data_IF_874282696031
#
_entry.id   IF_874282696031
#
_cell.length_a   1.000
_cell.length_b   1.000
_cell.length_c   1.000
_cell.angle_alpha   90.00
_cell.angle_beta   90.00
_cell.angle_gamma   90.00
#
_symmetry.space_group_name_H-M   'P 1'
#
loop_
_entity.id
_entity.type
_entity.pdbx_description
1 polymer ?
#
# COMPACT_ATOMS: atom_id res chain seq x y z
N UNK A 1 28.76 -9.10 29.73
CA UNK A 1 28.70 -8.18 28.93
C UNK A 1 27.75 -7.62 28.29
N UNK A 2 26.89 -6.58 29.15
CA UNK A 2 25.41 -6.68 28.35
C UNK A 2 25.49 -6.43 26.98
N UNK A 3 24.37 -6.72 25.94
CA UNK A 3 24.65 -7.01 24.50
C UNK A 3 23.64 -5.55 24.37
N UNK A 4 24.08 -4.84 23.43
CA UNK A 4 22.94 -4.03 22.83
C UNK A 4 22.86 -4.62 21.62
N UNK A 5 21.69 -3.94 21.32
CA UNK A 5 21.36 -3.91 19.41
C UNK A 5 20.62 -2.91 19.15
N UNK A 6 20.38 -2.54 17.56
CA UNK A 6 19.78 -1.61 17.37
C UNK A 6 18.33 -2.27 16.76
N UNK A 7 17.81 -0.79 16.02
CA UNK A 7 15.96 -1.39 15.50
C UNK A 7 16.67 -1.34 14.45
N UNK A 8 16.02 -2.42 13.61
CA UNK A 8 16.09 -2.73 12.34
C UNK A 8 14.33 -2.24 11.65
N UNK A 9 14.45 -1.05 11.23
CA UNK A 9 13.16 -0.93 10.12
C UNK A 9 13.32 -1.42 8.85
N UNK A 10 12.91 -2.67 8.63
CA UNK A 10 12.91 -3.52 7.10
C UNK A 10 11.77 -3.46 6.11
N UNK A 11 11.54 -2.23 5.45
CA UNK A 11 11.05 -2.06 4.54
C UNK A 11 11.17 -3.02 3.08
N UNK A 12 11.05 -4.01 3.24
CA UNK A 12 11.37 -5.37 2.34
C UNK A 12 10.45 -4.23 1.07
N UNK A 13 10.53 -3.96 -0.03
CA UNK A 13 9.65 -3.89 -1.16
C UNK A 13 10.48 -4.47 -2.39
N UNK A 14 8.96 -5.37 -2.37
CA UNK A 14 8.90 -6.82 -3.35
C UNK A 14 8.95 -6.19 -4.49
N UNK A 15 9.99 -6.58 -5.37
CA UNK A 15 10.20 -6.03 -6.62
C UNK A 15 9.43 -6.73 -7.74
N UNK A 16 8.67 -7.40 -7.48
CA UNK A 16 8.03 -8.22 -8.54
C UNK A 16 6.36 -7.22 -9.15
N UNK A 17 6.64 -6.95 -10.35
CA UNK A 17 5.35 -5.85 -10.70
C UNK A 17 3.90 -7.03 -10.20
N UNK A 18 3.35 -6.16 -8.77
CA UNK A 18 2.20 -6.97 -8.20
C UNK A 18 0.86 -6.88 -9.20
N UNK A 19 0.38 -7.35 -8.91
CA UNK A 19 -1.18 -7.60 -10.35
C UNK A 19 -1.95 -6.74 -9.60
N UNK A 20 -1.54 -5.88 -8.11
CA UNK A 20 -2.26 -4.41 -7.82
C UNK A 20 -1.96 -3.64 -8.97
N UNK A 21 -0.61 -3.77 -8.95
CA UNK A 21 -0.04 -2.31 -10.52
C UNK A 21 -0.79 -2.82 -11.64
N UNK A 22 -0.59 -3.63 -12.00
CA UNK A 22 -1.43 -3.72 -13.18
C UNK A 22 -3.18 -3.38 -13.00
N UNK A 23 -3.60 -3.76 -12.35
CA UNK A 23 -4.76 -3.42 -12.39
C UNK A 23 -5.34 -1.63 -11.63
N UNK A 24 -4.03 -0.88 -11.11
CA UNK A 24 -3.74 0.30 -10.97
C UNK A 24 -3.44 0.59 -12.47
N UNK A 25 -3.27 0.64 -13.13
CA UNK A 25 -2.63 0.82 -14.62
C UNK A 25 -3.35 0.77 -15.76
N UNK A 26 -4.22 -0.39 -15.76
CA UNK A 26 -5.48 -0.71 -15.94
C UNK A 26 -6.71 0.59 -15.67
N UNK A 27 -7.33 0.60 -14.84
CA UNK A 27 -7.74 1.42 -13.74
C UNK A 27 -8.10 2.65 -14.77
N UNK A 28 -6.49 3.42 -14.53
CA UNK A 28 -6.01 4.95 -15.06
C UNK A 28 -6.20 4.43 -16.90
N UNK A 29 -6.08 3.20 -17.40
CA UNK A 29 -6.30 3.41 -19.24
C UNK A 29 -7.58 2.99 -19.29
N UNK A 30 -8.90 2.59 -18.08
CA UNK A 30 -9.44 2.52 -19.02
C UNK A 30 -10.51 4.42 -18.76
N UNK A 31 -10.28 4.70 -17.09
CA UNK A 31 -10.81 6.24 -17.29
C UNK A 31 -9.74 6.96 -18.67
N UNK A 32 -8.98 6.84 -19.02
CA UNK A 32 -8.67 7.65 -20.09
C UNK A 32 -9.46 7.45 -20.92
N UNK A 33 -9.38 6.32 -21.82
CA UNK A 33 -10.33 6.05 -22.76
C UNK A 33 -11.90 6.30 -22.87
N UNK A 34 -12.56 6.13 -21.24
CA UNK A 34 -13.77 6.60 -20.91
C UNK A 34 -13.50 8.86 -21.02
N UNK A 35 -13.17 9.40 -21.33
CA UNK A 35 -13.08 10.61 -20.81
C UNK A 35 -12.65 10.69 -22.24
N UNK A 36 -11.99 10.23 -23.44
CA UNK A 36 -11.81 10.52 -24.60
C UNK A 36 -13.19 10.01 -25.32
N UNK A 37 -13.69 8.93 -25.04
CA UNK A 37 -15.08 8.79 -25.26
C UNK A 37 -16.68 9.36 -25.15
N UNK A 38 -16.23 10.40 -23.59
CA UNK A 38 -17.30 11.16 -23.49
C UNK A 38 -17.02 12.31 -24.10
N UNK A 39 -16.09 12.54 -24.87
CA UNK A 39 -15.22 14.36 -25.73
C UNK A 39 -16.06 14.07 -26.96
N UNK A 40 -15.37 13.11 -27.53
CA UNK A 40 -16.05 12.51 -28.73
C UNK A 40 -17.79 12.30 -28.36
N UNK A 41 -18.16 11.97 -27.59
CA UNK A 41 -19.90 11.90 -28.15
C UNK A 41 -20.58 13.00 -27.43
N UNK A 42 -19.98 13.94 -26.57
CA UNK A 42 -20.29 15.33 -26.49
C UNK A 42 -20.38 16.22 -27.82
N UNK A 43 -19.35 15.63 -28.62
CA UNK A 43 -19.23 16.64 -29.87
C UNK A 43 -20.22 16.12 -31.40
N UNK A 44 -20.49 14.77 -31.06
CA UNK A 44 -21.32 14.05 -32.23
C UNK A 44 -22.48 13.66 -31.58
N UNK A 45 -22.94 13.25 -30.55
CA UNK A 45 -24.39 12.90 -30.27
C UNK A 45 -24.95 13.92 -29.85
N UNK A 46 -24.55 13.99 -28.17
CA UNK A 46 -25.83 14.54 -27.16
C UNK A 46 -25.01 14.87 -25.86
N UNK A 47 -25.45 15.90 -25.09
CA UNK A 47 -25.02 15.74 -23.62
C UNK A 47 -25.35 14.86 -22.91
N UNK A 48 -26.65 13.95 -23.33
CA UNK A 48 -27.13 13.12 -22.51
C UNK A 48 -26.04 11.94 -22.37
N UNK A 49 -25.70 11.44 -23.77
CA UNK A 49 -25.36 10.19 -24.00
C UNK A 49 -23.63 10.50 -23.69
N UNK A 50 -22.92 11.55 -23.42
CA UNK A 50 -21.77 12.31 -22.72
C UNK A 50 -21.88 12.17 -21.14
N UNK A 51 -22.90 12.29 -20.44
CA UNK A 51 -23.18 11.80 -19.13
C UNK A 51 -23.32 10.49 -18.60
N UNK A 52 -24.04 9.46 -19.55
CA UNK A 52 -24.04 7.94 -19.44
C UNK A 52 -22.73 7.40 -19.27
N UNK A 53 -21.75 8.10 -20.54
CA UNK A 53 -20.09 7.67 -20.37
C UNK A 53 -19.59 7.69 -19.33
N UNK A 54 -19.99 9.10 -18.76
CA UNK A 54 -18.75 9.30 -17.48
C UNK A 54 -19.33 8.67 -16.52
N UNK A 55 -20.56 8.17 -15.86
CA UNK A 55 -21.17 7.58 -14.87
C UNK A 55 -20.80 6.58 -15.33
N UNK A 56 -21.07 5.64 -16.19
CA UNK A 56 -20.30 4.34 -16.26
C UNK A 56 -19.00 3.82 -16.14
N UNK A 57 -18.19 4.95 -16.81
CA UNK A 57 -16.70 4.85 -17.21
C UNK A 57 -16.11 5.28 -15.05
N UNK A 58 -16.70 6.36 -14.42
CA UNK A 58 -16.69 6.58 -13.11
C UNK A 58 -16.89 4.89 -12.56
N UNK A 59 -17.77 4.16 -12.72
CA UNK A 59 -18.59 2.78 -11.76
C UNK A 59 -17.49 1.82 -12.17
N UNK A 60 -16.95 1.76 -13.35
CA UNK A 60 -15.83 1.08 -13.66
C UNK A 60 -14.66 1.22 -12.90
N UNK A 61 -14.21 2.58 -12.91
CA UNK A 61 -13.34 2.47 -12.61
C UNK A 61 -12.86 2.28 -10.97
N UNK A 62 -14.07 2.97 -10.49
CA UNK A 62 -14.35 2.50 -9.01
C UNK A 62 -14.64 1.24 -8.64
N UNK A 63 -15.20 0.60 -9.66
CA UNK A 63 -14.89 -1.43 -8.87
C UNK A 63 -13.56 -1.71 -9.52
N UNK A 64 -12.67 -1.36 -10.38
CA UNK A 64 -11.48 -1.80 -10.06
C UNK A 64 -10.52 -1.47 -9.28
N UNK A 65 -11.30 0.17 -8.79
CA UNK A 65 -10.27 0.20 -7.65
C UNK A 65 -10.55 -0.68 -6.13
N UNK A 66 -12.02 -1.01 -6.23
CA UNK A 66 -12.25 -1.62 -5.11
C UNK A 66 -11.85 -3.02 -4.84
N UNK A 67 -11.84 -3.75 -6.35
CA UNK A 67 -11.31 -4.99 -6.84
C UNK A 67 -9.90 -4.96 -5.76
N UNK A 68 -8.66 -3.73 -6.40
CA UNK A 68 -7.43 -3.48 -6.20
C UNK A 68 -6.92 -3.77 -4.57
N UNK A 69 -8.34 -2.80 -3.92
CA UNK A 69 -7.99 -2.78 -2.42
C UNK A 69 -8.46 -4.03 -1.55
N UNK A 70 -9.29 -5.08 -2.42
CA UNK A 70 -9.75 -6.17 -1.82
C UNK A 70 -8.46 -7.43 -1.97
N UNK A 71 -7.73 -7.47 -2.81
CA UNK A 71 -6.48 -7.77 -2.89
C UNK A 71 -5.53 -8.06 -2.38
N UNK A 72 -5.25 -6.35 -1.76
CA UNK A 72 -4.30 -5.89 -0.95
C UNK A 72 -4.55 -6.22 0.70
N UNK A 73 -5.85 -6.18 0.75
CA UNK A 73 -6.42 -7.06 2.23
C UNK A 73 -6.15 -8.38 2.11
N UNK A 74 -6.65 -9.07 1.40
CA UNK A 74 -6.37 -10.70 1.06
C UNK A 74 -5.17 -10.91 1.42
N UNK A 75 -4.08 -10.20 0.74
CA UNK A 75 -2.69 -10.76 0.72
C UNK A 75 -2.06 -10.45 2.02
N UNK A 76 -2.71 -8.87 2.53
CA UNK A 76 -2.19 -9.29 4.02
C UNK A 76 -3.02 -10.06 4.87
N UNK A 77 -3.87 -10.57 5.13
CA UNK A 77 -4.15 -11.48 5.80
C UNK A 77 -3.87 -13.11 5.67
N UNK A 78 -2.87 -12.93 4.74
CA UNK A 78 -2.35 -14.11 4.00
C UNK A 78 -0.76 -14.17 4.47
N UNK A 79 -0.96 -13.24 5.24
CA UNK A 79 1.27 -12.64 5.49
C UNK A 79 2.37 -12.48 4.23
N UNK A 80 1.00 -12.06 2.97
CA UNK A 80 1.86 -12.09 1.61
C UNK A 80 2.48 -10.54 1.43
N UNK A 81 2.86 -10.14 0.61
CA UNK A 81 3.53 -8.97 0.19
C UNK A 81 2.63 -8.71 -0.84
N UNK A 82 1.82 -7.17 -0.78
CA UNK A 82 1.54 -6.35 -1.48
C UNK A 82 1.95 -5.10 -1.68
N UNK A 83 1.45 -4.25 -2.47
CA UNK A 83 2.32 -2.90 -3.29
C UNK A 83 0.98 -2.37 -3.23
N UNK A 84 1.28 -0.67 -3.02
CA UNK A 84 0.45 0.07 -3.06
C UNK A 84 -0.12 0.39 -1.51
N UNK A 85 -0.72 1.38 -1.10
CA UNK A 85 -1.33 1.77 0.35
C UNK A 85 -3.08 1.33 -0.07
N UNK A 86 -3.03 0.76 1.31
CA UNK A 86 -4.91 0.34 1.65
C UNK A 86 -5.47 1.52 1.99
N UNK A 87 -6.08 1.98 1.69
CA UNK A 87 -7.04 3.29 2.35
C UNK A 87 -7.14 3.19 3.64
N UNK A 88 -6.61 3.69 4.69
CA UNK A 88 -7.00 3.59 6.05
C UNK A 88 -6.20 2.86 6.53
N UNK A 89 -5.03 2.11 6.20
CA UNK A 89 -4.34 1.01 6.99
C UNK A 89 -3.42 2.03 8.00
N UNK A 90 -3.04 2.27 9.04
CA UNK A 90 -2.19 3.19 9.22
C UNK A 90 -1.00 1.71 9.66
N UNK A 91 -0.03 2.09 9.06
CA UNK A 91 1.16 1.77 8.76
C UNK A 91 1.81 1.10 10.81
N UNK A 92 1.58 -0.08 10.41
CA UNK A 92 2.09 -0.75 12.31
C UNK A 92 3.97 -1.06 11.64
N UNK A 93 4.37 0.37 12.27
CA UNK A 93 5.73 -0.54 11.90
C UNK A 93 6.18 -1.52 13.01
N UNK A 94 6.67 -2.27 12.29
CA UNK A 94 7.30 -3.79 13.06
C UNK A 94 8.74 -3.69 12.99
N UNK A 95 9.12 -3.76 14.67
CA UNK A 95 10.24 -3.81 14.20
C UNK A 95 11.31 -5.11 14.81
N UNK A 96 12.55 -5.18 14.32
CA UNK A 96 13.26 -5.91 14.76
C UNK A 96 14.54 -6.09 15.19
N UNK A 97 15.08 -7.01 15.57
CA UNK A 97 16.18 -6.92 16.46
C UNK A 97 17.88 -7.32 15.20
N UNK A 98 18.24 -5.83 15.44
CA UNK A 98 19.29 -5.54 14.65
C UNK A 98 20.34 -7.38 14.99
N UNK A 99 20.26 -7.82 16.10
CA UNK A 99 20.84 -9.26 16.39
C UNK A 99 20.30 -10.11 15.91
N UNK A 100 19.76 -10.42 16.53
CA UNK A 100 19.05 -12.02 16.31
C UNK A 100 18.18 -11.89 14.98
N UNK A 101 17.50 -11.08 14.95
CA UNK A 101 16.36 -10.69 13.05
C UNK A 101 14.91 -10.82 13.56
N UNK A 102 14.52 -11.41 15.31
CA UNK A 102 13.89 -11.65 15.83
C UNK A 102 12.82 -10.49 15.58
N UNK A 103 11.25 -10.21 15.72
CA UNK A 103 10.51 -9.47 15.86
C UNK A 103 10.43 -9.26 17.45
N UNK A 104 10.60 -7.92 17.66
CA UNK A 104 9.98 -7.27 19.10
C UNK A 104 9.17 -6.85 19.57
N UNK A 105 8.82 -7.69 20.53
CA UNK A 105 7.11 -7.53 20.62
C UNK A 105 7.42 -6.40 22.21
N UNK A 106 8.72 -5.61 22.38
CA UNK A 106 8.81 -5.04 23.21
C UNK A 106 9.85 -4.06 22.98
N UNK A 107 9.72 -2.88 23.40
CA UNK A 107 10.01 -1.54 23.31
C UNK A 107 12.10 -1.50 23.68
N UNK A 108 11.81 -2.16 24.91
CA UNK A 108 13.60 -2.34 25.97
C UNK A 108 14.42 -3.07 25.04
N UNK A 109 13.92 -4.56 25.03
CA UNK A 109 14.18 -5.72 24.98
C UNK A 109 14.19 -6.52 24.19
N UNK A 110 15.01 -7.59 23.14
CA UNK A 110 14.76 -8.48 22.53
C UNK A 110 13.97 -9.65 23.50
N UNK A 111 12.81 -10.57 23.47
CA UNK A 111 12.29 -11.48 23.96
C UNK A 111 13.24 -13.08 23.53
N UNK A 112 13.58 -12.94 22.40
CA UNK A 112 14.57 -14.08 21.79
C UNK A 112 15.86 -14.28 22.20
N UNK A 113 16.54 -13.12 22.65
CA UNK A 113 17.98 -13.07 22.70
C UNK A 113 18.70 -11.88 24.07
N UNK A 114 17.70 -11.34 25.17
CA UNK A 114 17.97 -10.54 25.81
C UNK A 114 18.38 -9.73 25.53
N UNK A 115 18.91 -9.19 24.55
CA UNK A 115 19.41 -7.83 24.21
C UNK A 115 18.68 -6.80 23.99
N UNK A 116 19.27 -5.79 25.22
CA UNK A 116 18.92 -4.22 25.29
C UNK A 116 18.93 -3.30 23.98
N UNK A 117 17.65 -3.00 23.36
CA UNK A 117 17.46 -2.20 22.22
C UNK A 117 17.90 -0.75 22.74
N UNK A 118 18.98 0.01 21.89
CA UNK A 118 19.25 1.14 21.77
C UNK A 118 18.70 1.94 20.78
N UNK A 119 17.78 2.70 21.31
CA UNK A 119 16.80 3.88 20.61
C UNK A 119 18.41 5.03 20.05
N UNK A 120 18.82 5.56 18.69
CA UNK A 120 19.22 5.99 18.60
C UNK A 120 18.39 7.05 17.72
N UNK A 121 17.79 8.21 18.39
CA UNK A 121 17.46 9.12 17.81
C UNK A 121 15.53 9.21 18.42
N UNK A 122 15.16 10.10 19.91
CA UNK A 122 14.54 11.05 19.61
C UNK A 122 15.85 11.83 19.92
N UNK A 123 15.65 13.25 18.87
CA UNK A 123 16.15 14.29 19.17
C UNK A 123 15.53 14.72 20.38
N UNK A 124 16.02 14.68 21.67
CA UNK A 124 16.30 15.16 22.88
C UNK A 124 17.00 17.00 22.22
N UNK A 125 15.54 17.51 21.70
CA UNK A 125 15.40 19.19 21.25
C UNK A 125 13.92 19.67 21.64
N UNK A 126 14.52 20.24 22.97
CA UNK A 126 14.87 21.16 24.30
C UNK A 126 12.89 21.93 24.19
#
# INVERSE_FOLDING_TARGET
MPRTTHRVEKRQLSQSESVESRLDKVAKWNLTIGIVSAVISLALLSPVACGFLLMFGFGQWAVLRAFAEQLRIQKRTAGLDYDGAISGARLEVTHYCGYCGQLLHSEHRCDACGATVVDEGAPDSL
#
